data_IF_742851487744
#
_entry.id   IF_742851487744
#
_cell.length_a   1.000
_cell.length_b   1.000
_cell.length_c   1.000
_cell.angle_alpha   90.00
_cell.angle_beta   90.00
_cell.angle_gamma   90.00
#
_symmetry.space_group_name_H-M   'P 1'
#
loop_
_entity.id
_entity.type
_entity.pdbx_description
1 polymer ?
#
# COMPACT_ATOMS: atom_id res chain seq x y z
N UNK A 1 -8.21 16.92 -10.30
CA UNK A 1 -7.96 17.64 -11.47
C UNK A 1 -8.65 17.02 -13.12
N UNK A 2 -9.67 17.89 -13.27
CA UNK A 2 -10.70 17.28 -14.49
C UNK A 2 -10.88 17.59 -15.33
N UNK A 3 -10.65 16.65 -16.59
CA UNK A 3 -10.39 16.71 -17.68
C UNK A 3 -11.60 16.82 -19.01
N UNK A 4 -11.55 17.93 -19.75
CA UNK A 4 -12.72 18.01 -20.25
C UNK A 4 -12.08 17.78 -22.06
N UNK A 5 -12.72 16.76 -22.45
CA UNK A 5 -12.22 16.27 -24.21
C UNK A 5 -13.03 16.59 -25.22
N UNK A 6 -13.11 18.02 -25.83
CA UNK A 6 -13.82 18.39 -26.44
C UNK A 6 -13.32 18.49 -28.43
N UNK A 7 -14.22 17.50 -29.21
CA UNK A 7 -13.45 17.07 -30.45
C UNK A 7 -11.84 17.07 -30.35
N UNK A 8 -11.20 16.54 -29.60
CA UNK A 8 -9.66 16.49 -29.43
C UNK A 8 -9.39 15.30 -30.82
N UNK A 9 -8.58 15.47 -31.64
CA UNK A 9 -8.14 14.66 -32.51
C UNK A 9 -6.56 14.43 -31.83
N UNK A 10 -6.75 12.67 -32.27
CA UNK A 10 -5.63 11.54 -32.31
C UNK A 10 -5.13 11.18 -33.09
N UNK A 11 -3.66 11.20 -33.87
CA UNK A 11 -3.54 10.48 -34.87
C UNK A 11 -3.60 9.22 -34.94
N UNK A 12 -3.83 8.34 -35.49
CA UNK A 12 -3.51 7.18 -35.77
C UNK A 12 -2.03 6.34 -35.18
N UNK A 13 -1.47 7.11 -35.35
CA UNK A 13 0.03 6.54 -34.76
C UNK A 13 0.14 7.16 -32.63
N UNK A 14 -0.53 7.86 -32.64
CA UNK A 14 -0.59 7.82 -31.13
C UNK A 14 -1.69 6.80 -30.81
N UNK A 15 -2.39 5.96 -31.13
CA UNK A 15 -3.25 5.17 -30.49
C UNK A 15 -2.21 3.88 -30.27
N UNK A 16 -2.51 3.66 -28.91
CA UNK A 16 -2.39 2.57 -28.08
C UNK A 16 -2.37 1.25 -28.61
N UNK A 17 -1.18 0.63 -29.49
CA UNK A 17 -1.70 -0.68 -29.91
C UNK A 17 -1.59 -1.89 -28.98
N UNK A 18 -2.70 -2.76 -29.01
CA UNK A 18 -2.71 -4.39 -28.14
C UNK A 18 -4.00 -3.29 -27.34
N UNK A 19 -4.64 -2.64 -26.92
CA UNK A 19 -5.80 -1.98 -26.02
C UNK A 19 -7.08 -2.07 -26.94
N UNK A 20 -7.48 -3.50 -27.32
CA UNK A 20 -8.66 -3.61 -28.14
C UNK A 20 -9.92 -3.82 -27.21
N UNK A 21 -9.92 -4.22 -26.13
CA UNK A 21 -11.38 -4.29 -25.02
C UNK A 21 -10.71 -3.88 -23.69
N UNK A 22 -11.53 -3.58 -22.92
CA UNK A 22 -11.68 -3.47 -21.30
C UNK A 22 -10.98 -4.31 -21.01
N UNK A 23 -11.08 -5.19 -21.36
CA UNK A 23 -9.83 -7.16 -20.50
C UNK A 23 -8.55 -6.50 -20.63
N UNK A 24 -8.17 -6.04 -21.42
CA UNK A 24 -6.48 -5.44 -22.12
C UNK A 24 -5.92 -4.35 -21.01
N UNK A 25 -7.34 -3.37 -20.40
CA UNK A 25 -7.08 -2.08 -19.60
C UNK A 25 -6.80 -3.22 -17.97
N UNK A 26 -7.69 -4.13 -17.89
CA UNK A 26 -7.55 -4.71 -16.63
C UNK A 26 -6.86 -4.98 -16.22
N UNK A 27 -5.98 -5.69 -17.33
CA UNK A 27 -4.19 -6.28 -16.87
C UNK A 27 -3.80 -4.90 -16.89
N UNK A 28 -3.70 -4.13 -16.97
CA UNK A 28 -3.04 -2.81 -16.49
C UNK A 28 -3.64 -2.13 -15.50
N UNK A 29 -4.59 -2.38 -15.02
CA UNK A 29 -4.73 -2.07 -13.69
C UNK A 29 -4.32 -3.12 -12.60
N UNK A 30 -4.51 -4.27 -13.02
CA UNK A 30 -4.18 -5.23 -12.16
C UNK A 30 -2.72 -5.40 -11.58
N UNK A 31 -1.83 -4.56 -12.74
CA UNK A 31 0.10 -4.33 -12.08
C UNK A 31 -0.26 -2.92 -11.46
N UNK A 32 -0.93 -2.06 -11.74
CA UNK A 32 -0.96 -1.14 -10.98
C UNK A 32 -1.59 -1.25 -9.85
N UNK A 33 -2.53 -1.95 -9.32
CA UNK A 33 -2.71 -2.40 -7.94
C UNK A 33 -1.80 -3.10 -7.37
N UNK A 34 -1.14 -4.10 -7.72
CA UNK A 34 0.48 -3.93 -7.41
C UNK A 34 1.16 -3.32 -6.70
N UNK A 35 1.38 -2.61 -7.63
CA UNK A 35 2.18 -1.09 -7.40
C UNK A 35 1.72 -0.41 -6.06
N UNK A 36 0.52 0.02 -6.09
CA UNK A 36 -0.90 0.94 -5.33
C UNK A 36 -0.31 0.23 -3.96
N UNK A 37 -0.24 -0.99 -3.84
CA UNK A 37 -0.17 -1.93 -2.14
C UNK A 37 0.98 -1.89 -1.83
N UNK A 38 1.95 -1.18 -2.25
CA UNK A 38 3.17 -1.23 -2.02
C UNK A 38 3.57 0.02 -1.16
N UNK A 39 2.93 1.24 -1.64
CA UNK A 39 3.01 2.59 -1.06
C UNK A 39 2.62 2.85 0.06
N UNK A 40 1.38 2.31 0.70
CA UNK A 40 1.00 2.11 2.37
C UNK A 40 2.68 1.43 3.29
N UNK A 41 2.62 0.40 2.66
CA UNK A 41 3.73 -0.37 3.40
C UNK A 41 5.00 0.83 3.69
N UNK A 42 5.57 1.30 2.80
CA UNK A 42 6.54 2.45 2.41
C UNK A 42 6.21 3.35 3.35
N UNK A 43 4.94 4.00 3.48
CA UNK A 43 4.64 5.01 4.28
C UNK A 43 4.51 4.62 5.90
N UNK A 44 3.71 3.41 6.31
CA UNK A 44 3.90 2.67 7.42
C UNK A 44 5.08 2.40 8.01
N UNK A 45 6.10 2.28 7.45
CA UNK A 45 8.06 2.18 7.65
C UNK A 45 8.46 3.30 8.18
N UNK A 46 8.11 4.15 7.45
CA UNK A 46 8.50 5.55 7.35
C UNK A 46 7.92 6.07 8.89
N UNK A 47 6.46 5.80 9.30
CA UNK A 47 6.26 6.34 10.13
C UNK A 47 6.53 5.78 11.43
N UNK A 48 6.67 4.55 11.45
CA UNK A 48 7.60 3.60 12.37
C UNK A 48 8.75 4.39 13.03
N UNK A 49 9.65 4.38 11.99
CA UNK A 49 11.27 4.61 11.99
C UNK A 49 11.11 6.18 12.80
N UNK A 50 10.05 7.09 12.57
CA UNK A 50 9.77 8.39 13.15
C UNK A 50 9.28 8.31 14.58
N UNK A 51 8.24 7.39 14.42
CA UNK A 51 7.47 7.20 16.02
C UNK A 51 8.92 6.43 17.30
N UNK A 52 9.61 5.55 17.04
CA UNK A 52 10.59 5.27 17.38
C UNK A 52 12.00 5.80 17.64
N UNK A 53 12.30 6.85 16.91
CA UNK A 53 13.23 7.83 16.93
C UNK A 53 12.60 8.93 17.66
N UNK A 54 11.44 9.46 17.52
CA UNK A 54 10.64 10.53 18.63
C UNK A 54 10.63 9.86 19.83
N UNK A 55 9.65 8.76 20.30
CA UNK A 55 9.91 8.05 21.86
C UNK A 55 11.05 7.88 22.16
N UNK A 56 12.33 7.48 21.74
CA UNK A 56 13.28 7.45 22.33
C UNK A 56 13.99 9.30 23.06
N UNK A 57 13.44 9.97 22.22
CA UNK A 57 14.38 11.58 22.08
C UNK A 57 13.35 12.29 22.88
N UNK A 58 12.01 11.95 23.19
CA UNK A 58 11.28 12.67 24.16
C UNK A 58 11.41 11.89 25.53
N UNK A 59 11.05 12.66 26.54
CA UNK A 59 11.41 12.58 28.13
C UNK A 59 9.92 13.14 28.30
N UNK A 60 9.16 12.09 29.25
CA UNK A 60 7.62 13.03 30.28
C UNK A 60 7.87 11.89 31.32
N UNK A 61 7.49 12.27 32.29
CA UNK A 61 7.50 11.73 33.51
C UNK A 61 8.36 11.45 34.22
N UNK A 62 10.08 11.75 34.02
CA UNK A 62 10.93 11.39 34.14
C UNK A 62 11.65 10.40 33.45
N UNK A 63 11.29 10.03 32.37
CA UNK A 63 11.87 8.75 31.31
C UNK A 63 11.60 9.17 30.07
N UNK A 64 12.47 8.21 28.95
CA UNK A 64 11.61 8.46 27.99
C UNK A 64 10.64 8.16 27.58
N UNK A 65 9.80 8.18 26.61
CA UNK A 65 8.40 7.87 26.35
C UNK A 65 8.16 6.49 25.73
N UNK A 66 9.53 5.92 25.30
CA UNK A 66 9.58 4.41 24.47
C UNK A 66 9.36 3.15 26.13
N UNK A 67 10.07 4.09 27.22
CA UNK A 67 9.71 3.23 28.50
C UNK A 67 8.65 2.75 29.05
N UNK A 68 7.45 3.34 28.54
CA UNK A 68 6.13 2.84 29.09
C UNK A 68 5.41 2.23 28.09
N UNK A 69 4.77 1.52 28.80
CA UNK A 69 4.44 -0.39 28.54
C UNK A 69 3.62 0.21 27.48
N UNK A 70 2.31 1.20 27.05
CA UNK A 70 1.91 1.42 26.22
C UNK A 70 1.96 2.77 24.99
N UNK A 71 2.93 2.88 25.30
CA UNK A 71 3.88 3.34 23.49
C UNK A 71 4.50 2.15 22.93
N UNK A 72 5.08 1.06 24.19
CA UNK A 72 5.96 -0.03 23.50
C UNK A 72 4.70 -1.12 22.87
N UNK A 73 3.41 -0.96 23.58
CA UNK A 73 2.34 -2.16 22.73
C UNK A 73 1.98 -1.43 21.64
N UNK A 74 2.19 -0.30 21.64
CA UNK A 74 1.42 0.68 19.53
C UNK A 74 3.16 0.45 18.80
N UNK A 75 3.87 0.24 19.23
CA UNK A 75 4.94 0.70 18.53
C UNK A 75 5.38 -0.95 17.89
N UNK A 76 5.28 -2.50 18.95
CA UNK A 76 4.93 -3.34 18.52
C UNK A 76 3.79 -3.65 17.53
N UNK A 77 2.76 -3.13 17.73
CA UNK A 77 1.77 -3.24 16.84
C UNK A 77 1.52 -2.89 15.52
N UNK A 78 2.17 -1.58 15.73
CA UNK A 78 2.65 -0.66 14.21
C UNK A 78 3.90 -1.65 13.71
N UNK A 79 4.72 -2.21 14.33
CA UNK A 79 5.83 -3.46 13.13
C UNK A 79 4.80 -5.01 13.09
N UNK A 80 4.27 -5.21 13.62
CA UNK A 80 3.36 -6.37 13.76
C UNK A 80 2.55 -6.15 11.57
N UNK A 81 1.70 -5.23 12.51
CA UNK A 81 1.01 -4.46 10.79
C UNK A 81 2.30 -4.13 9.87
N UNK A 82 3.13 -3.84 9.59
CA UNK A 82 3.63 -3.51 8.75
C UNK A 82 4.62 -5.10 7.82
N UNK A 83 5.22 -5.84 9.25
CA UNK A 83 5.56 -7.35 8.57
C UNK A 83 4.38 -8.43 8.03
N UNK A 84 3.14 -8.04 8.50
CA UNK A 84 2.19 -8.48 8.04
C UNK A 84 1.53 -8.35 6.39
N UNK A 85 1.87 -6.62 6.30
CA UNK A 85 1.65 -5.93 4.97
C UNK A 85 2.19 -6.65 4.00
N UNK A 86 3.91 -6.50 4.81
CA UNK A 86 5.24 -6.65 3.42
C UNK A 86 5.10 -8.35 2.73
N UNK A 87 4.38 -9.00 3.67
CA UNK A 87 4.53 -10.56 3.81
C UNK A 87 3.08 -10.49 2.61
N UNK A 88 1.99 -9.99 2.75
CA UNK A 88 0.83 -9.94 1.77
C UNK A 88 1.00 -9.80 0.73
N UNK A 89 2.19 -8.48 0.58
CA UNK A 89 2.37 -8.06 -1.18
C UNK A 89 3.44 -8.49 -1.27
N UNK A 90 4.08 -9.23 -1.03
CA UNK A 90 5.49 -10.33 -1.10
C UNK A 90 4.55 -11.56 -1.65
N UNK A 91 3.86 -12.07 -1.48
CA UNK A 91 2.72 -12.70 -1.99
C UNK A 91 2.23 -12.66 -3.04
N UNK A 92 2.08 -11.82 -2.91
CA UNK A 92 0.74 -10.90 -4.08
C UNK A 92 1.85 -10.83 -5.36
N UNK A 93 2.79 -10.11 -5.33
CA UNK A 93 3.70 -9.89 -6.38
C UNK A 93 4.21 -11.68 -6.51
N UNK A 94 4.22 -12.54 -5.87
CA UNK A 94 4.73 -14.10 -6.54
C UNK A 94 3.41 -14.76 -7.02
N UNK A 95 2.13 -14.02 -6.58
CA UNK A 95 1.15 -14.88 -7.09
C UNK A 95 0.69 -14.38 -8.63
N UNK A 96 1.01 -12.74 -8.92
CA UNK A 96 1.33 -12.41 -10.14
C UNK A 96 2.24 -12.85 -10.98
N UNK A 97 3.11 -13.09 -10.91
CA UNK A 97 4.68 -13.62 -11.55
C UNK A 97 4.14 -15.13 -11.73
N UNK A 98 3.16 -15.98 -11.16
CA UNK A 98 2.99 -17.50 -11.38
C UNK A 98 1.78 -17.22 -12.70
N UNK A 99 1.27 -16.03 -12.56
CA UNK A 99 -0.05 -15.90 -13.73
C UNK A 99 -1.14 -16.57 -12.66
N UNK A 100 -1.00 -16.50 -11.32
CA UNK A 100 -2.37 -17.31 -10.76
C UNK A 100 -3.31 -16.41 -9.90
N UNK A 101 -3.18 -15.08 -10.12
CA UNK A 101 -3.42 -13.92 -8.75
C UNK A 101 -4.84 -13.97 -9.38
N UNK A 102 -5.52 -14.01 -8.64
CA UNK A 102 -7.04 -13.93 -8.44
C UNK A 102 -7.82 -12.22 -7.87
N UNK A 103 -8.51 -11.81 -8.70
CA UNK A 103 -9.59 -10.54 -8.23
C UNK A 103 -9.31 -10.55 -6.59
N UNK A 104 -9.77 -11.70 -5.67
CA UNK A 104 -9.95 -12.19 -4.23
C UNK A 104 -8.66 -11.65 -3.92
N UNK A 105 -7.30 -11.97 -4.48
CA UNK A 105 -6.18 -12.04 -3.61
C UNK A 105 -5.90 -10.25 -4.04
N UNK A 106 -6.31 -10.08 -4.80
CA UNK A 106 -6.17 -8.35 -4.73
C UNK A 106 -6.84 -7.55 -3.68
N UNK A 107 -7.95 -8.03 -3.50
CA UNK A 107 -9.48 -7.75 -2.92
C UNK A 107 -8.41 -8.22 -1.23
N UNK A 108 -8.25 -8.99 -0.94
CA UNK A 108 -7.46 -9.06 0.54
C UNK A 108 -6.06 -8.67 1.13
N UNK A 109 -5.09 -8.15 -0.30
CA UNK A 109 -3.95 -6.71 0.20
C UNK A 109 -4.48 -5.69 0.64
N UNK A 110 -5.25 -5.10 0.01
CA UNK A 110 -6.29 -3.94 0.32
C UNK A 110 -6.86 -4.03 1.48
N UNK A 111 -7.34 -5.15 2.24
CA UNK A 111 -8.08 -5.09 3.49
C UNK A 111 -6.88 -5.08 4.46
N UNK A 112 -5.60 -5.33 4.42
CA UNK A 112 -4.34 -5.93 5.02
C UNK A 112 -4.00 -4.36 5.31
N UNK A 113 -3.95 -3.61 3.65
CA UNK A 113 -3.02 -2.36 3.50
C UNK A 113 -3.73 -1.44 4.32
N UNK A 114 -5.06 -1.39 4.81
CA UNK A 114 -5.72 -0.44 5.79
C UNK A 114 -5.07 -0.85 7.27
N UNK A 115 -4.78 0.15 7.92
CA UNK A 115 -5.06 -0.13 9.32
C UNK A 115 -5.73 -0.13 10.08
N UNK A 116 -6.49 -1.21 11.06
CA UNK A 116 -7.18 -1.38 11.92
C UNK A 116 -8.13 -0.64 12.39
N UNK A 117 -7.64 0.95 12.40
CA UNK A 117 -8.24 1.84 13.06
C UNK A 117 -9.18 2.60 12.35
N UNK A 118 -9.63 2.35 10.73
CA UNK A 118 -10.58 2.87 10.32
C UNK A 118 -11.94 2.18 10.14
N UNK A 119 -12.37 1.32 10.97
CA UNK A 119 -13.32 0.36 10.93
C UNK A 119 -14.01 1.04 12.85
N UNK A 120 -14.26 2.22 13.21
CA UNK A 120 -15.27 2.34 14.00
C UNK A 120 -15.60 4.20 13.89
#
# INVERSE_FOLDING_TARGET
>A
GDILLNKVFVPEEDRLTGINSFQDISKVLAMSRIMVAWQPIGISMGVYDMCHRYLKERKQFGAPLAAFQLNQEKLVRMLGNIQAMLLVGWRLCKLYESGKMTPGHASLGKRHGRPASQGR
#
